data_IF_170803371840
#
_entry.id   IF_170803371840
#
_cell.length_a   1.000
_cell.length_b   1.000
_cell.length_c   1.000
_cell.angle_alpha   90.00
_cell.angle_beta   90.00
_cell.angle_gamma   90.00
#
_symmetry.space_group_name_H-M   'P 1'
#
loop_
_entity.id
_entity.type
_entity.pdbx_description
1 polymer ?
#
# COMPACT_ATOMS: atom_id res chain seq x y z
N UNK A 1 -6.00 10.96 9.27
CA UNK A 1 -7.29 10.43 8.53
C UNK A 1 -7.54 8.60 8.66
N UNK A 2 -8.72 8.34 9.05
CA UNK A 2 -8.64 6.29 9.03
C UNK A 2 -8.76 6.41 7.42
N UNK A 3 -8.54 5.21 7.90
CA UNK A 3 -8.97 4.38 6.18
C UNK A 3 -8.93 2.94 6.63
N UNK A 4 -9.93 2.08 5.83
CA UNK A 4 -10.17 1.03 5.56
C UNK A 4 -9.80 0.56 4.87
N UNK A 5 -8.59 -0.56 4.79
CA UNK A 5 -7.88 -1.26 3.43
C UNK A 5 -7.65 -2.52 3.77
N UNK A 6 -8.18 -2.96 1.96
CA UNK A 6 -8.13 -4.60 1.54
C UNK A 6 -7.00 -4.36 0.20
N UNK A 7 -6.14 -5.67 0.87
CA UNK A 7 -5.65 -5.56 -0.38
C UNK A 7 -5.69 -7.36 -1.41
N UNK A 8 -5.24 -7.58 -2.06
CA UNK A 8 -5.92 -9.12 -2.79
C UNK A 8 -4.48 -9.23 -4.09
N UNK A 9 -4.36 -10.27 -3.82
CA UNK A 9 -3.62 -10.68 -4.93
C UNK A 9 -4.35 -11.25 -6.55
N UNK A 10 -3.88 -10.50 -7.17
CA UNK A 10 -4.33 -10.65 -8.74
C UNK A 10 -4.10 -12.01 -9.42
N UNK A 11 -4.65 -13.34 -10.19
CA UNK A 11 -4.66 -13.68 -11.09
C UNK A 11 -3.65 -13.56 -12.51
N UNK A 12 -4.21 -12.16 -12.89
CA UNK A 12 -4.04 -11.28 -14.12
C UNK A 12 -4.38 -9.68 -13.54
N UNK A 13 -3.55 -9.24 -14.71
CA UNK A 13 -4.25 -7.82 -14.42
C UNK A 13 -5.47 -7.09 -15.59
N UNK A 14 -5.76 -7.75 -16.45
CA UNK A 14 -7.03 -7.87 -17.36
C UNK A 14 -8.45 -8.16 -16.71
N UNK A 15 -8.42 -9.49 -15.87
CA UNK A 15 -9.52 -10.02 -14.98
C UNK A 15 -10.11 -8.69 -13.92
N UNK A 16 -8.69 -7.62 -13.64
CA UNK A 16 -9.48 -6.71 -12.48
C UNK A 16 -9.29 -5.40 -12.90
N UNK A 17 -8.72 -4.79 -14.48
CA UNK A 17 -8.84 -3.75 -15.02
C UNK A 17 -10.10 -3.80 -16.24
N UNK A 18 -10.62 -4.53 -17.41
CA UNK A 18 -11.59 -4.73 -17.96
C UNK A 18 -12.60 -4.67 -17.14
N UNK A 19 -13.39 -5.23 -16.37
CA UNK A 19 -14.54 -5.08 -15.80
C UNK A 19 -14.88 -3.32 -14.88
N UNK A 20 -13.75 -2.68 -14.84
CA UNK A 20 -13.70 -1.27 -14.41
C UNK A 20 -14.02 -0.62 -15.96
N UNK A 21 -13.38 -0.94 -16.99
CA UNK A 21 -13.29 -0.06 -17.82
C UNK A 21 -14.68 -0.55 -18.59
N UNK A 22 -15.51 -1.32 -18.66
CA UNK A 22 -17.11 -1.87 -19.08
C UNK A 22 -17.45 -1.06 -18.22
N UNK A 23 -17.26 -0.01 -17.22
CA UNK A 23 -18.30 0.80 -16.38
C UNK A 23 -17.33 2.20 -16.21
N UNK A 24 -16.87 2.56 -17.21
CA UNK A 24 -16.41 3.69 -17.84
C UNK A 24 -15.30 4.82 -16.44
N UNK A 25 -14.84 3.21 -15.53
CA UNK A 25 -13.73 3.96 -14.91
C UNK A 25 -12.02 3.00 -15.22
N UNK A 26 -11.44 4.35 -15.35
CA UNK A 26 -9.91 4.18 -16.19
C UNK A 26 -9.18 4.09 -15.12
N UNK A 27 -8.05 3.50 -14.90
CA UNK A 27 -6.52 3.95 -14.30
C UNK A 27 -5.86 4.96 -14.71
N UNK A 28 -4.90 5.59 -13.66
CA UNK A 28 -3.91 6.68 -14.54
C UNK A 28 -2.68 6.05 -15.09
N UNK A 29 -2.01 6.59 -15.49
CA UNK A 29 -0.63 6.08 -16.49
C UNK A 29 -0.31 5.25 -15.25
N UNK A 30 0.94 4.72 -15.44
CA UNK A 30 1.52 4.18 -14.40
C UNK A 30 2.78 4.66 -13.63
N UNK A 31 2.88 4.52 -12.83
CA UNK A 31 4.01 5.75 -11.94
C UNK A 31 4.97 4.90 -11.07
N UNK A 32 6.22 5.11 -11.15
CA UNK A 32 7.09 4.31 -9.92
C UNK A 32 6.58 5.09 -8.29
N UNK A 33 6.90 4.53 -7.48
CA UNK A 33 6.35 4.71 -6.18
C UNK A 33 7.88 3.49 -5.46
N UNK A 34 8.56 4.58 -4.74
CA UNK A 34 9.82 4.06 -3.68
C UNK A 34 9.05 4.26 -2.45
N UNK A 35 9.13 3.54 -1.27
CA UNK A 35 8.83 3.33 -0.13
C UNK A 35 9.81 2.13 0.98
N UNK A 36 10.71 3.69 1.83
CA UNK A 36 11.82 3.39 3.06
C UNK A 36 10.73 2.95 4.00
N UNK A 37 10.65 1.76 4.43
CA UNK A 37 9.58 1.49 5.88
C UNK A 37 10.97 2.02 7.38
N UNK A 38 10.75 2.68 8.29
CA UNK A 38 11.32 3.07 8.98
C UNK A 38 10.18 2.20 10.36
N UNK A 39 10.64 1.35 11.11
CA UNK A 39 9.83 1.27 12.84
C UNK A 39 10.95 1.52 13.96
N UNK A 40 10.29 1.63 15.31
CA UNK A 40 10.81 2.07 16.47
C UNK A 40 11.75 1.05 16.23
N UNK A 41 13.03 1.41 16.58
CA UNK A 41 14.13 0.13 17.08
C UNK A 41 13.80 -0.66 18.08
N UNK A 42 13.40 -0.06 19.38
CA UNK A 42 12.83 -0.93 20.19
C UNK A 42 11.95 -1.85 19.83
N UNK A 43 10.73 -2.02 18.98
CA UNK A 43 9.67 -2.38 18.44
C UNK A 43 9.69 -2.86 17.68
N UNK A 44 10.87 -2.73 16.58
CA UNK A 44 10.30 -3.25 15.24
C UNK A 44 9.56 -4.52 14.86
N UNK A 45 9.46 -5.74 15.61
CA UNK A 45 8.02 -7.12 15.79
C UNK A 45 6.63 -6.51 16.19
N UNK A 46 6.65 -5.02 17.02
CA UNK A 46 5.49 -5.04 16.67
C UNK A 46 4.72 -4.44 15.96
N UNK A 47 3.35 -4.87 15.47
CA UNK A 47 2.57 -4.45 14.22
C UNK A 47 1.57 -3.60 14.76
N UNK A 48 1.57 -3.28 16.18
CA UNK A 48 0.55 -2.25 16.45
C UNK A 48 1.14 -1.31 16.16
N UNK A 49 2.62 -1.43 16.12
CA UNK A 49 3.43 0.21 16.43
C UNK A 49 3.20 0.94 15.01
N UNK A 50 3.26 2.36 15.16
CA UNK A 50 3.72 3.18 13.93
C UNK A 50 4.39 2.70 13.55
N UNK A 51 4.19 2.69 12.14
CA UNK A 51 5.47 3.10 11.21
C UNK A 51 5.83 4.14 10.18
N UNK A 52 7.09 4.52 9.72
CA UNK A 52 6.61 5.87 9.09
C UNK A 52 7.43 5.56 7.53
N UNK A 53 6.67 5.39 6.50
CA UNK A 53 6.84 5.16 5.10
C UNK A 53 7.78 6.80 4.67
N UNK A 54 8.82 6.61 4.12
CA UNK A 54 9.97 7.58 3.76
C UNK A 54 9.79 7.28 2.27
N UNK A 55 8.86 8.01 1.47
CA UNK A 55 8.03 7.63 0.27
C UNK A 55 8.45 8.70 -0.78
N UNK A 56 9.01 8.25 -1.84
CA UNK A 56 9.46 8.53 -3.27
C UNK A 56 8.37 8.41 -4.31
N UNK A 57 8.06 9.16 -5.12
CA UNK A 57 6.66 8.91 -5.99
C UNK A 57 7.50 9.54 -7.49
N UNK A 58 7.45 9.41 -8.43
CA UNK A 58 7.88 9.76 -9.64
C UNK A 58 6.92 9.04 -10.40
N UNK A 59 5.78 10.73 -10.96
CA UNK A 59 4.75 10.16 -12.00
C UNK A 59 5.17 10.57 -13.36
N UNK A 60 6.08 11.08 -13.87
CA UNK A 60 6.47 11.92 -14.89
C UNK A 60 8.36 11.70 -14.94
N UNK A 61 8.92 11.04 -15.60
CA UNK A 61 10.72 10.83 -15.53
C UNK A 61 11.00 12.32 -15.61
N UNK A 62 10.67 13.32 -16.83
CA UNK A 62 10.92 14.35 -16.89
C UNK A 62 11.15 15.24 -15.50
N UNK A 63 10.09 14.73 -14.57
CA UNK A 63 10.03 15.62 -13.55
C UNK A 63 10.39 15.66 -12.19
N UNK A 64 11.12 16.05 -11.54
CA UNK A 64 11.42 16.00 -10.36
C UNK A 64 10.47 14.92 -9.35
N UNK A 65 10.87 13.84 -8.43
CA UNK A 65 10.59 13.27 -7.65
C UNK A 65 9.84 13.89 -6.48
N UNK A 66 8.49 13.42 -6.39
CA UNK A 66 7.98 13.93 -4.79
C UNK A 66 8.36 13.29 -3.79
N UNK A 67 8.71 13.64 -2.42
CA UNK A 67 8.64 13.51 -1.33
C UNK A 67 7.32 13.13 -0.35
N UNK A 68 7.32 12.11 0.82
CA UNK A 68 6.16 11.97 1.59
C UNK A 68 7.21 11.57 2.54
N UNK A 69 6.49 11.97 3.89
CA UNK A 69 6.69 10.84 4.93
C UNK A 69 5.26 10.61 5.42
N UNK A 70 4.69 9.43 5.61
CA UNK A 70 3.47 8.36 5.83
C UNK A 70 3.77 8.02 6.91
N UNK A 71 3.19 8.42 7.92
CA UNK A 71 2.72 7.60 9.03
C UNK A 71 1.34 6.40 9.17
N UNK A 72 1.81 4.97 9.63
CA UNK A 72 1.00 3.95 9.39
C UNK A 72 0.81 3.86 10.84
N UNK A 73 -0.67 3.36 11.14
CA UNK A 73 -0.84 2.71 12.27
C UNK A 73 -2.09 1.47 12.03
N UNK A 74 -2.08 0.20 11.85
CA UNK A 74 -2.68 -0.56 11.73
C UNK A 74 -3.77 -0.97 12.96
N UNK A 75 -4.79 -0.77 12.98
CA UNK A 75 -5.93 -1.52 13.88
C UNK A 75 -6.92 -2.60 13.39
N UNK A 76 -6.35 -3.76 13.96
CA UNK A 76 -6.70 -4.92 13.27
C UNK A 76 -8.19 -5.73 13.31
N UNK A 77 -8.30 -5.49 14.72
CA UNK A 77 -9.47 -5.55 15.06
C UNK A 77 -10.91 -4.73 14.28
N UNK A 78 -10.41 -3.67 14.79
CA UNK A 78 -11.38 -2.63 14.27
C UNK A 78 -11.51 -2.14 12.95
N UNK A 79 -10.69 -3.26 11.93
CA UNK A 79 -10.76 -2.67 10.41
C UNK A 79 -10.19 -1.69 9.61
N UNK A 80 -9.17 -0.67 10.58
CA UNK A 80 -9.43 0.45 9.79
C UNK A 80 -7.08 0.97 10.12
N UNK A 81 -6.90 1.40 9.44
CA UNK A 81 -5.28 2.58 9.60
C UNK A 81 -5.71 3.58 9.79
N UNK A 82 -5.13 4.07 10.65
CA UNK A 82 -4.47 5.67 10.63
C UNK A 82 -3.32 5.90 10.17
N UNK A 83 -4.02 7.10 8.97
CA UNK A 83 -2.97 7.26 7.86
C UNK A 83 -2.89 8.60 7.76
N UNK A 84 -1.49 9.36 7.98
CA UNK A 84 -0.85 10.50 7.92
C UNK A 84 -0.01 11.27 7.46
N UNK A 85 0.17 11.67 5.85
CA UNK A 85 0.81 11.73 5.22
C UNK A 85 1.27 13.68 5.63
N UNK A 86 2.59 13.73 5.29
CA UNK A 86 3.21 15.04 4.75
C UNK A 86 4.23 15.12 3.58
N UNK A 87 4.11 16.21 2.67
CA UNK A 87 5.25 16.47 1.80
C UNK A 87 6.45 16.78 2.13
N UNK A 88 7.79 16.49 2.04
CA UNK A 88 9.29 16.23 2.37
C UNK A 88 9.85 17.16 1.22
N UNK A 89 10.59 18.52 1.85
CA UNK A 89 11.38 18.87 0.53
C UNK A 89 12.75 17.94 0.85
N UNK A 90 13.19 17.80 1.86
CA UNK A 90 14.96 16.94 2.13
C UNK A 90 14.61 15.52 2.41
N UNK A 91 14.65 14.54 1.24
CA UNK A 91 14.47 13.15 1.25
C UNK A 91 15.61 12.93 2.44
N UNK A 92 16.74 13.07 2.11
CA UNK A 92 18.13 12.73 2.92
C UNK A 92 17.55 13.29 4.27
N UNK A 93 17.88 14.20 4.83
CA UNK A 93 17.68 15.10 6.03
C UNK A 93 16.56 14.53 7.00
N UNK A 94 15.79 13.68 6.10
CA UNK A 94 14.29 13.14 6.91
C UNK A 94 14.58 12.20 7.10
N UNK A 95 15.18 11.48 6.24
CA UNK A 95 15.90 10.05 6.98
C UNK A 95 17.06 9.61 7.74
N UNK A 96 17.60 10.94 8.44
CA UNK A 96 18.90 11.01 9.08
C UNK A 96 18.12 11.62 10.31
N UNK A 97 16.81 12.29 10.25
CA UNK A 97 16.14 12.92 11.54
C UNK A 97 15.19 11.29 12.05
N UNK A 98 14.97 10.41 11.21
CA UNK A 98 14.47 9.37 11.92
C UNK A 98 15.39 8.17 12.41
N UNK A 99 16.22 8.18 11.56
CA UNK A 99 17.74 7.64 12.90
C UNK A 99 17.92 8.32 14.04
N UNK A 100 17.82 9.33 13.76
CA UNK A 100 17.98 10.34 15.38
C UNK A 100 16.84 9.86 16.17
N UNK A 101 15.87 9.69 15.95
CA UNK A 101 14.66 9.65 16.94
C UNK A 101 14.60 8.41 17.20
N UNK A 102 15.65 7.32 16.94
CA UNK A 102 16.19 6.05 17.45
C UNK A 102 14.62 5.01 16.61
N UNK A 103 14.69 5.06 15.37
CA UNK A 103 13.84 4.42 13.93
C UNK A 103 15.10 4.04 13.29
N UNK A 104 14.81 2.39 12.77
CA UNK A 104 15.37 1.72 11.97
C UNK A 104 14.68 1.38 10.74
N UNK A 105 15.43 1.49 9.41
CA UNK A 105 15.13 0.87 7.89
C UNK A 105 14.45 -0.34 8.02
N UNK A 106 13.38 -0.93 8.03
CA UNK A 106 12.99 -2.05 8.50
C UNK A 106 13.39 -2.96 6.73
N UNK A 107 12.43 -2.54 6.20
CA UNK A 107 12.76 -2.89 4.38
C UNK A 107 11.94 -1.25 3.67
N UNK A 108 12.65 -1.87 2.42
CA UNK A 108 12.55 -1.47 1.24
C UNK A 108 11.70 -1.87 0.11
N UNK A 109 10.19 -1.24 -0.72
CA UNK A 109 9.38 -1.93 -1.73
C UNK A 109 9.20 -0.77 -2.64
N UNK A 110 9.34 -0.83 -3.65
CA UNK A 110 9.50 -0.03 -4.76
C UNK A 110 8.61 -1.27 -5.45
N UNK A 111 7.53 -0.46 -6.24
CA UNK A 111 6.19 -0.44 -7.05
C UNK A 111 5.67 -0.01 -8.25
N UNK A 112 5.61 -0.34 -9.30
CA UNK A 112 5.06 0.28 -10.51
C UNK A 112 3.12 -0.12 -10.11
N UNK A 113 2.95 1.45 -9.96
CA UNK A 113 1.37 1.75 -9.63
C UNK A 113 0.57 2.19 -10.29
N UNK A 114 -0.81 2.12 -10.37
CA UNK A 114 -1.62 2.64 -11.78
C UNK A 114 -2.95 2.50 -10.32
N UNK A 115 -3.57 4.13 -10.45
CA UNK A 115 -4.74 4.60 -9.48
C UNK A 115 -5.78 4.98 -10.24
N UNK A 116 -6.79 4.60 -9.56
CA UNK A 116 -7.97 4.86 -9.97
C UNK A 116 -9.09 5.42 -8.88
N UNK A 117 -9.61 6.84 -8.98
CA UNK A 117 -10.49 7.37 -8.07
C UNK A 117 -11.89 6.93 -8.24
N UNK A 118 -12.77 5.93 -7.01
CA UNK A 118 -14.12 5.94 -7.39
C UNK A 118 -14.92 6.99 -6.44
N UNK A 119 -15.51 7.96 -6.90
CA UNK A 119 -16.28 9.23 -6.09
C UNK A 119 -15.22 9.94 -5.28
N UNK A 120 -15.91 10.60 -3.74
CA UNK A 120 -15.06 10.79 -3.10
C UNK A 120 -13.69 10.40 -2.29
N UNK A 121 -14.37 9.57 -1.81
CA UNK A 121 -13.71 8.33 -0.71
C UNK A 121 -13.02 7.28 -0.78
N UNK A 122 -12.89 6.98 -1.87
CA UNK A 122 -12.50 5.77 -2.73
C UNK A 122 -11.45 5.62 -3.73
N UNK A 123 -10.23 4.86 -3.13
CA UNK A 123 -8.77 5.38 -3.82
C UNK A 123 -8.71 3.72 -4.26
N UNK A 124 -8.85 3.53 -5.92
CA UNK A 124 -8.69 1.87 -6.15
C UNK A 124 -6.49 2.23 -6.51
N UNK A 125 -6.47 0.62 -6.22
CA UNK A 125 -4.65 0.58 -6.70
C UNK A 125 -4.57 -0.60 -7.53
N UNK A 126 -3.52 -0.53 -8.61
CA UNK A 126 -2.82 -1.63 -9.27
C UNK A 126 -1.46 -1.42 -8.79
N UNK A 127 -0.92 -2.61 -8.13
CA UNK A 127 0.22 -2.61 -8.20
C UNK A 127 1.14 -3.76 -8.78
N UNK A 128 2.17 -3.52 -9.69
CA UNK A 128 3.00 -4.59 -9.74
C UNK A 128 4.60 -4.18 -8.60
N UNK A 129 4.86 -5.09 -7.80
CA UNK A 129 6.05 -5.34 -6.79
C UNK A 129 7.09 -5.65 -7.16
N UNK A 130 8.33 -4.77 -7.20
CA UNK A 130 9.55 -5.75 -7.38
C UNK A 130 9.49 -6.71 -6.42
N UNK A 131 10.39 -8.05 -7.20
CA UNK A 131 10.82 -8.59 -6.45
C UNK A 131 9.70 -9.67 -6.29
N UNK A 132 8.00 -9.20 -6.54
CA UNK A 132 6.81 -10.49 -6.36
C UNK A 132 6.33 -10.86 -7.39
N UNK A 133 5.83 -11.81 -7.57
CA UNK A 133 4.93 -12.32 -8.90
C UNK A 133 3.74 -11.79 -9.21
N UNK A 134 3.11 -11.31 -10.45
CA UNK A 134 1.47 -10.98 -10.48
C UNK A 134 1.36 -9.16 -10.18
N UNK A 135 -0.06 -9.23 -9.71
CA UNK A 135 -0.17 -8.28 -9.42
C UNK A 135 -0.64 -8.09 -8.08
N UNK A 136 -1.03 -6.66 -7.79
CA UNK A 136 -2.15 -6.59 -6.25
C UNK A 136 -3.00 -5.72 -6.61
N UNK A 137 -4.17 -6.01 -6.32
CA UNK A 137 -5.43 -4.37 -6.20
C UNK A 137 -5.18 -4.96 -4.40
N UNK A 138 -5.72 -3.11 -4.53
CA UNK A 138 -5.80 -2.35 -2.95
C UNK A 138 -6.56 -1.49 -3.19
N UNK A 139 -7.91 -1.73 -2.69
CA UNK A 139 -8.75 -0.67 -1.89
C UNK A 139 -8.66 -0.11 -1.05
N UNK A 140 -8.39 1.58 -0.94
CA UNK A 140 -8.42 1.89 0.24
C UNK A 140 -10.35 2.54 0.20
N UNK A 141 -10.75 2.81 1.45
CA UNK A 141 -11.88 4.06 1.75
C UNK A 141 -11.32 4.86 2.79
N UNK A 142 -11.81 6.04 2.57
CA UNK A 142 -11.56 6.88 3.44
C UNK A 142 -12.48 7.27 4.53
N UNK A 143 -12.60 7.21 5.83
CA UNK A 143 -13.72 7.19 6.66
C UNK A 143 -13.82 8.51 7.17
N UNK A 144 -14.93 8.97 7.25
CA UNK A 144 -15.65 10.41 7.66
C UNK A 144 -15.71 10.24 9.56
N UNK A 145 -15.86 11.13 10.02
CA UNK A 145 -16.55 10.91 11.69
C UNK A 145 -17.97 10.05 11.57
N UNK A 146 -18.68 9.21 12.40
CA UNK A 146 -19.30 8.32 12.30
C UNK A 146 -19.38 6.87 11.42
N UNK A 147 -18.32 7.36 10.65
CA UNK A 147 -18.43 6.17 9.49
C UNK A 147 -18.16 4.65 10.66
N UNK A 148 -18.87 3.40 9.82
CA UNK A 148 -18.34 2.20 10.02
C UNK A 148 -17.30 1.80 9.66
N UNK A 149 -15.93 1.01 10.39
CA UNK A 149 -15.33 0.47 9.60
C UNK A 149 -15.02 -0.40 9.02
N UNK A 150 -16.41 -1.40 9.97
CA UNK A 150 -16.74 -2.74 9.26
C UNK A 150 -17.23 -2.73 7.87
N UNK A 151 -18.49 -1.73 8.08
CA UNK A 151 -19.30 -1.88 7.04
C UNK A 151 -18.21 -1.69 6.00
N UNK A 152 -17.37 -0.86 5.61
CA UNK A 152 -16.71 -0.17 4.69
C UNK A 152 -15.78 -0.78 4.32
N UNK A 153 -15.36 -1.89 5.18
CA UNK A 153 -14.87 -3.01 5.15
C UNK A 153 -15.64 -4.26 4.37
N UNK A 154 -16.80 -4.83 4.66
CA UNK A 154 -17.56 -5.65 3.65
C UNK A 154 -18.00 -5.08 2.56
N UNK A 155 -18.16 -3.31 2.42
CA UNK A 155 -18.63 -3.03 0.54
C UNK A 155 -16.96 -3.25 -0.34
N UNK A 156 -15.93 -2.93 0.74
CA UNK A 156 -14.59 -3.30 -0.34
C UNK A 156 -14.29 -4.78 -0.53
N UNK A 157 -15.09 -5.62 0.07
CA UNK A 157 -15.01 -7.17 -0.16
C UNK A 157 -16.35 -7.53 -1.42
N UNK A 158 -17.08 -6.93 -1.03
CA UNK A 158 -18.41 -7.00 -1.80
C UNK A 158 -17.75 -6.24 -3.20
N UNK A 159 -16.91 -5.12 -3.65
CA UNK A 159 -16.38 -4.38 -4.52
C UNK A 159 -15.44 -5.77 -5.56
N UNK A 160 -14.45 -6.14 -4.62
CA UNK A 160 -13.94 -7.69 -4.95
C UNK A 160 -14.76 -8.62 -5.50
N UNK A 161 -15.53 -8.75 -5.32
CA UNK A 161 -16.18 -10.12 -5.62
C UNK A 161 -16.96 -9.46 -6.94
N UNK A 162 -17.58 -8.40 -7.13
CA UNK A 162 -18.58 -8.04 -8.59
C UNK A 162 -17.60 -7.84 -9.26
N UNK A 163 -15.95 -7.14 -9.21
CA UNK A 163 -14.77 -7.93 -10.08
C UNK A 163 -14.34 -9.08 -10.42
N UNK A 164 -14.86 -9.87 -9.68
CA UNK A 164 -14.47 -11.45 -9.77
C UNK A 164 -13.35 -12.26 -9.16
N UNK A 165 -12.23 -11.06 -8.42
CA UNK A 165 -11.18 -11.05 -7.79
C UNK A 165 -11.92 -12.27 -6.65
N UNK A 166 -11.11 -13.53 -6.67
CA UNK A 166 -11.24 -14.54 -6.07
C UNK A 166 -9.73 -14.58 -4.95
N UNK A 167 -9.65 -15.17 -3.72
CA UNK A 167 -8.86 -14.89 -2.94
C UNK A 167 -9.15 -14.52 -1.62
N UNK A 168 -8.25 -14.71 -0.42
CA UNK A 168 -8.35 -14.21 0.63
C UNK A 168 -7.47 -12.68 1.08
N UNK A 169 -7.82 -11.78 1.57
CA UNK A 169 -7.45 -10.40 1.60
C UNK A 169 -6.00 -10.99 2.39
N UNK A 170 -5.33 -9.89 1.92
CA UNK A 170 -3.34 -9.96 2.52
C UNK A 170 -3.58 -9.30 3.72
N UNK A 171 -3.39 -9.22 4.83
CA UNK A 171 -3.07 -9.16 5.91
C UNK A 171 -1.22 -8.54 6.33
N UNK A 172 -0.18 -9.23 5.06
CA UNK A 172 0.72 -8.91 5.54
C UNK A 172 0.74 -7.56 4.61
N UNK A 173 2.10 -6.72 5.01
CA UNK A 173 2.69 -5.54 4.31
C UNK A 173 3.30 -6.40 3.08
N UNK A 174 3.62 -5.12 2.28
CA UNK A 174 4.40 -6.07 0.59
C UNK A 174 5.63 -5.99 1.55
N UNK A 175 6.15 -5.34 2.41
CA UNK A 175 7.80 -5.68 2.59
C UNK A 175 7.67 -6.95 3.59
N UNK A 176 6.54 -7.27 4.34
CA UNK A 176 6.91 -8.50 4.98
C UNK A 176 6.51 -9.85 4.01
N UNK A 177 5.72 -9.46 3.08
CA UNK A 177 5.75 -10.49 1.68
C UNK A 177 7.15 -10.63 1.18
N UNK A 178 7.29 -9.66 0.77
CA UNK A 178 9.19 -9.71 0.16
C UNK A 178 10.23 -10.23 1.07
N UNK A 179 9.99 -10.12 2.20
CA UNK A 179 10.61 -10.44 3.58
C UNK A 179 10.46 -12.38 3.17
N UNK A 180 8.91 -12.76 3.40
CA UNK A 180 8.87 -14.11 3.45
C UNK A 180 9.11 -14.50 2.44
N UNK A 181 8.97 -14.03 1.03
CA UNK A 181 9.69 -14.46 -0.23
C UNK A 181 10.84 -15.11 -0.45
N UNK A 182 12.01 -14.37 0.01
CA UNK A 182 13.16 -14.33 0.07
C UNK A 182 14.10 -16.02 1.74
N UNK A 183 12.95 -15.98 2.33
CA UNK A 183 13.61 -17.19 2.66
C UNK A 183 12.80 -18.76 3.11
N UNK A 184 11.56 -18.64 1.15
CA UNK A 184 11.61 -19.61 1.32
C UNK A 184 12.27 -20.45 0.13
N UNK A 185 13.00 -21.98 1.22
CA UNK A 185 13.60 -22.32 0.53
C UNK A 185 13.33 -22.95 -1.22
N UNK A 186 12.58 -23.11 -1.73
CA UNK A 186 12.17 -23.41 -3.13
C UNK A 186 12.60 -22.74 -3.94
N UNK A 187 12.98 -21.59 -4.00
CA UNK A 187 13.41 -20.45 -4.83
C UNK A 187 15.21 -20.87 -5.12
N UNK A 188 15.34 -21.68 -4.41
CA UNK A 188 16.90 -22.02 -4.38
C UNK A 188 17.57 -22.97 -5.03
N UNK A 189 16.55 -23.53 -5.90
CA UNK A 189 16.66 -24.65 -7.05
C UNK A 189 16.50 -24.36 -8.25
N UNK A 190 16.59 -23.23 -8.96
CA UNK A 190 16.53 -22.96 -9.96
C UNK A 190 17.71 -22.23 -10.85
#
# INVERSE_FOLDING_TARGET
MKKTIIKMKLNSRTDFVDPLADIEFHFSAPYWQHDRVFVPKRFARDKAMPRLDLRTIVKDPEKQATYALVMRRHFEDEKFDLVNATVVENYSETAHILYQLGYELRYEVSRRREELRMGESVNVYLDKIDGLPGYYARIESDLMEGDDPLAAYNDILETFKVLHVTGRPIVDTYGEILESSKNDPMDKLS
#
